data_IF_828180595194
#
_entry.id   IF_828180595194
#
_cell.length_a   1.000
_cell.length_b   1.000
_cell.length_c   1.000
_cell.angle_alpha   90.00
_cell.angle_beta   90.00
_cell.angle_gamma   90.00
#
_symmetry.space_group_name_H-M   'P 1'
#
loop_
_entity.id
_entity.type
_entity.pdbx_description
1 polymer ?
#
# COMPACT_ATOMS: atom_id res chain seq x y z
N UNK A 1 13.50 -8.16 1.88
CA UNK A 1 12.17 -8.71 2.21
C UNK A 1 12.40 -10.18 3.28
N UNK A 2 13.74 -10.42 3.52
CA UNK A 2 13.26 -11.25 4.43
C UNK A 2 13.37 -11.01 6.14
N UNK A 3 12.29 -10.72 6.36
CA UNK A 3 12.10 -10.49 7.86
C UNK A 3 10.61 -10.03 8.43
N UNK A 4 10.54 -10.19 9.63
CA UNK A 4 9.68 -9.98 10.61
C UNK A 4 8.46 -8.83 9.86
N UNK A 5 6.81 -9.07 9.84
CA UNK A 5 5.78 -7.79 9.21
C UNK A 5 6.60 -6.90 8.86
N UNK A 6 6.29 -5.46 8.00
CA UNK A 6 6.83 -4.23 7.90
C UNK A 6 5.88 -4.14 6.81
N UNK A 7 5.52 -2.91 7.59
CA UNK A 7 3.56 -2.55 6.34
C UNK A 7 4.16 -1.16 5.75
N UNK A 8 3.78 -1.46 4.70
CA UNK A 8 3.81 -0.06 3.13
C UNK A 8 3.04 0.47 3.80
N UNK A 9 1.63 0.15 4.07
CA UNK A 9 0.65 0.83 4.12
C UNK A 9 -0.60 0.52 4.68
N UNK A 10 -1.41 0.61 5.58
CA UNK A 10 -2.67 0.25 6.58
C UNK A 10 -3.53 1.04 6.74
N UNK A 11 -4.68 0.75 5.96
CA UNK A 11 -6.01 1.37 6.66
C UNK A 11 -6.51 1.03 7.73
N UNK A 12 -6.64 1.49 9.26
CA UNK A 12 -7.03 1.06 10.38
C UNK A 12 -5.78 0.01 11.12
N UNK A 13 -5.69 -0.93 11.50
CA UNK A 13 -5.13 -1.79 12.44
C UNK A 13 -5.32 -3.15 12.62
N UNK A 14 -4.24 -3.87 11.91
CA UNK A 14 -4.22 -5.57 11.49
C UNK A 14 -4.55 -6.06 13.11
N UNK A 15 -4.00 -5.69 14.01
CA UNK A 15 -3.55 -6.44 15.17
C UNK A 15 -4.73 -6.72 16.30
N UNK A 16 -5.76 -6.29 16.32
CA UNK A 16 -6.96 -5.64 17.35
C UNK A 16 -8.02 -5.24 17.28
N UNK A 17 -8.24 -5.16 16.05
CA UNK A 17 -9.79 -4.46 15.17
C UNK A 17 -10.59 -5.81 14.97
N UNK A 18 -12.02 -5.37 15.31
CA UNK A 18 -13.22 -6.16 15.14
C UNK A 18 -13.66 -4.81 13.85
N UNK A 19 -12.73 -4.24 13.36
CA UNK A 19 -12.88 -3.50 12.21
C UNK A 19 -12.49 -4.11 11.40
N UNK A 20 -12.79 -3.49 9.59
CA UNK A 20 -12.06 -3.77 8.55
C UNK A 20 -11.03 -3.42 7.46
N UNK A 21 -9.88 -3.55 8.20
CA UNK A 21 -8.31 -3.15 8.13
C UNK A 21 -8.18 -3.19 6.52
N UNK A 22 -7.37 -2.81 5.52
CA UNK A 22 -6.92 -3.20 4.67
C UNK A 22 -5.40 -2.83 4.72
N UNK A 23 -4.61 -3.94 3.75
CA UNK A 23 -2.98 -3.61 4.45
C UNK A 23 -1.87 -4.08 2.97
N UNK A 24 -0.84 -3.19 3.29
CA UNK A 24 0.34 -4.27 1.98
C UNK A 24 1.44 -4.10 3.00
N UNK A 25 2.18 -5.52 3.00
CA UNK A 25 3.43 -5.62 4.23
C UNK A 25 4.52 -6.32 2.92
N UNK A 26 5.54 -6.57 3.73
CA UNK A 26 6.35 -7.58 3.32
C UNK A 26 6.86 -8.52 4.49
N UNK A 27 6.61 -9.87 4.50
CA UNK A 27 6.97 -10.72 5.64
C UNK A 27 7.55 -11.67 4.87
N UNK A 28 8.48 -12.32 5.30
CA UNK A 28 9.41 -13.85 5.26
C UNK A 28 9.09 -13.66 3.83
N UNK A 29 9.74 -12.66 2.92
CA UNK A 29 10.19 -12.99 1.29
C UNK A 29 8.90 -12.56 0.69
N UNK A 30 7.63 -12.59 1.43
CA UNK A 30 6.54 -12.38 0.76
C UNK A 30 5.67 -11.22 0.48
N UNK A 31 5.50 -10.54 -0.34
CA UNK A 31 4.46 -9.55 -0.88
C UNK A 31 2.98 -9.91 -0.34
N UNK A 32 2.68 -9.09 0.63
CA UNK A 32 1.35 -9.30 0.90
C UNK A 32 0.53 -8.52 1.08
N UNK A 33 -0.66 -8.87 0.36
CA UNK A 33 -2.01 -7.41 0.62
C UNK A 33 -3.66 -8.36 0.98
N UNK A 34 -3.88 -7.74 1.61
CA UNK A 34 -5.42 -8.22 2.17
C UNK A 34 -6.32 -7.06 2.89
N UNK A 35 -7.26 -7.68 3.59
CA UNK A 35 -8.19 -7.36 4.51
C UNK A 35 -7.94 -8.27 5.83
N UNK A 36 -8.89 -7.21 7.17
CA UNK A 36 -9.40 -8.30 7.98
C UNK A 36 -10.95 -8.25 7.68
N UNK A 37 -11.33 -9.36 7.99
CA UNK A 37 -13.15 -9.75 7.75
C UNK A 37 -13.03 -10.10 9.19
N UNK A 38 -13.47 -9.33 10.38
CA UNK A 38 -13.43 -10.02 11.98
C UNK A 38 -11.95 -9.96 12.57
N UNK A 39 -11.99 -11.18 12.89
CA UNK A 39 -10.41 -11.61 13.64
C UNK A 39 -9.57 -12.49 12.69
N UNK A 40 -9.64 -12.37 11.42
CA UNK A 40 -9.20 -12.85 10.10
C UNK A 40 -8.41 -12.18 9.44
N UNK A 41 -7.17 -12.04 9.16
CA UNK A 41 -7.02 -11.71 7.45
C UNK A 41 -7.08 -12.22 6.39
N UNK A 42 -7.66 -12.07 5.70
CA UNK A 42 -8.02 -12.50 4.21
C UNK A 42 -6.68 -12.19 3.33
N UNK A 43 -6.18 -12.54 2.77
CA UNK A 43 -4.78 -12.38 1.68
C UNK A 43 -4.44 -12.88 0.65
N UNK A 44 -3.62 -12.00 -0.28
CA UNK A 44 -2.70 -12.74 -1.30
C UNK A 44 -1.76 -12.59 -0.79
N UNK A 45 -0.49 -13.39 -1.13
CA UNK A 45 0.87 -13.37 -0.60
C UNK A 45 1.45 -14.05 -1.87
N UNK A 46 2.26 -13.46 -2.16
CA UNK A 46 3.38 -13.54 -3.85
C UNK A 46 5.02 -13.54 -3.12
N UNK A 47 5.43 -14.74 -3.46
CA UNK A 47 6.99 -14.98 -2.92
C UNK A 47 7.82 -14.12 -4.21
N UNK A 48 8.78 -13.18 -3.58
CA UNK A 48 9.33 -12.47 -3.72
C UNK A 48 11.10 -13.28 -4.30
N UNK A 49 11.39 -14.04 -3.13
CA UNK A 49 12.65 -14.64 -3.40
C UNK A 49 12.08 -15.55 -4.41
N UNK A 50 11.32 -16.63 -4.29
CA UNK A 50 11.31 -18.07 -5.70
C UNK A 50 10.93 -16.87 -6.65
N UNK A 51 10.50 -15.32 -6.84
CA UNK A 51 10.70 -15.25 -8.18
C UNK A 51 12.03 -14.21 -8.74
N UNK A 52 12.76 -14.04 -7.73
CA UNK A 52 14.24 -13.45 -8.03
C UNK A 52 13.54 -11.91 -8.09
N UNK A 53 12.73 -11.33 -7.00
CA UNK A 53 13.44 -10.22 -7.25
C UNK A 53 14.27 -9.42 -6.07
N UNK A 54 14.64 -8.21 -7.16
CA UNK A 54 16.04 -7.85 -6.26
C UNK A 54 15.57 -7.27 -4.98
N UNK A 55 16.20 -7.45 -3.60
CA UNK A 55 16.39 -6.61 -2.99
C UNK A 55 17.12 -5.92 -2.86
N UNK A 56 17.13 -4.23 -2.19
CA UNK A 56 17.51 -3.18 -1.95
C UNK A 56 17.37 -2.06 -3.02
N UNK A 57 16.55 -2.68 -4.08
CA UNK A 57 16.48 -2.03 -5.42
C UNK A 57 14.89 -1.31 -4.88
N UNK A 58 14.40 -0.26 -5.90
CA UNK A 58 12.87 0.32 -5.86
C UNK A 58 12.21 -0.35 -6.81
N UNK A 59 11.04 -0.98 -6.02
CA UNK A 59 10.15 -1.86 -7.23
C UNK A 59 8.57 -0.90 -6.75
N UNK A 60 8.29 -0.84 -7.65
CA UNK A 60 6.66 -0.38 -7.50
C UNK A 60 5.58 -1.97 -6.90
N UNK A 61 4.38 -1.47 -6.37
CA UNK A 61 3.89 -2.62 -5.59
C UNK A 61 2.47 -2.14 -5.85
N UNK A 62 1.58 -2.57 -5.97
CA UNK A 62 0.05 -2.38 -6.35
C UNK A 62 -0.92 -3.30 -5.92
N UNK A 63 -1.95 -2.90 -5.19
CA UNK A 63 -3.60 -4.20 -4.87
C UNK A 63 -4.44 -3.51 -5.62
N UNK A 64 -5.15 -4.27 -6.55
CA UNK A 64 -6.21 -4.26 -6.24
C UNK A 64 -7.58 -5.02 -5.63
N UNK A 65 -8.67 -4.53 -5.43
CA UNK A 65 -9.94 -5.51 -4.75
C UNK A 65 -11.45 -5.27 -5.61
N UNK A 66 -11.87 -5.94 -6.39
CA UNK A 66 -13.25 -6.19 -6.81
C UNK A 66 -13.75 -6.67 -5.83
N UNK A 67 -14.63 -5.77 -5.19
CA UNK A 67 -15.46 -5.71 -4.39
C UNK A 67 -16.40 -7.62 -4.20
N UNK A 68 -17.40 -6.76 -5.95
CA UNK A 68 -18.60 -7.72 -5.96
C UNK A 68 -17.94 -9.06 -6.21
N UNK A 69 -16.96 -9.41 -7.03
CA UNK A 69 -16.25 -10.52 -7.05
C UNK A 69 -15.32 -11.03 -6.22
N UNK A 70 -14.94 -10.10 -4.87
CA UNK A 70 -13.75 -10.27 -4.09
C UNK A 70 -12.52 -10.85 -4.12
N UNK A 71 -12.19 -10.47 -5.68
CA UNK A 71 -10.68 -10.74 -6.61
C UNK A 71 -10.08 -9.86 -5.95
N UNK A 72 -9.40 -10.03 -5.58
CA UNK A 72 -7.73 -9.26 -5.03
C UNK A 72 -6.69 -9.49 -6.32
N UNK A 73 -6.29 -8.48 -6.50
CA UNK A 73 -5.35 -8.71 -7.86
C UNK A 73 -3.38 -8.19 -7.27
N UNK A 74 -2.45 -8.54 -7.07
CA UNK A 74 -1.25 -8.18 -6.81
C UNK A 74 -0.41 -8.14 -8.34
N UNK A 75 0.37 -6.81 -8.03
CA UNK A 75 1.35 -6.03 -9.22
C UNK A 75 2.38 -5.56 -8.37
N UNK A 76 3.62 -6.05 -9.32
CA UNK A 76 5.00 -5.84 -9.31
C UNK A 76 5.41 -5.13 -10.26
N UNK A 77 5.98 -4.08 -10.31
CA UNK A 77 6.72 -3.43 -11.43
C UNK A 77 5.95 -3.23 -12.57
N UNK A 78 4.78 -2.61 -12.12
CA UNK A 78 3.69 -2.50 -13.32
C UNK A 78 2.41 -3.90 -13.67
N UNK A 79 2.99 -5.02 -13.30
CA UNK A 79 2.43 -6.15 -13.84
C UNK A 79 2.12 -7.01 -12.91
N UNK A 80 0.43 -7.85 -13.22
CA UNK A 80 0.10 -9.16 -12.08
C UNK A 80 0.83 -9.65 -11.99
N UNK A 81 1.27 -10.21 -10.73
CA UNK A 81 2.18 -11.05 -10.08
C UNK A 81 1.38 -12.27 -9.97
N UNK A 82 -0.26 -11.90 -9.24
CA UNK A 82 -0.85 -12.70 -8.72
C UNK A 82 -2.60 -12.34 -8.53
N UNK A 83 -3.33 -13.30 -8.41
CA UNK A 83 -4.85 -13.02 -8.44
C UNK A 83 -5.22 -13.70 -7.22
N UNK A 84 -6.35 -13.68 -6.76
CA UNK A 84 -7.65 -14.99 -6.48
C UNK A 84 -8.81 -13.99 -5.73
N UNK A 85 -9.43 -15.18 -5.79
CA UNK A 85 -10.70 -14.69 -4.51
C UNK A 85 -10.50 -14.53 -3.24
N UNK A 86 -10.79 -13.69 -2.58
CA UNK A 86 -10.96 -13.90 -0.99
C UNK A 86 -12.22 -14.84 -0.50
N UNK A 87 -12.24 -15.65 0.56
CA UNK A 87 -13.04 -16.43 0.98
C UNK A 87 -13.87 -14.92 1.70
N UNK A 88 -13.89 -14.10 2.03
CA UNK A 88 -14.38 -13.53 2.12
C UNK A 88 -14.13 -11.87 2.43
N UNK A 89 -15.03 -11.26 2.18
CA UNK A 89 -14.42 -9.02 2.33
C UNK A 89 -15.63 -8.86 3.56
N UNK A 90 -14.79 -7.48 3.51
CA UNK A 90 -15.51 -6.50 4.46
C UNK A 90 -16.10 -5.47 3.65
N UNK A 91 -17.48 -5.53 4.01
CA UNK A 91 -18.28 -4.49 3.16
C UNK A 91 -18.73 -3.36 3.87
N UNK A 92 -18.12 -3.31 5.05
CA UNK A 92 -17.89 -2.06 6.02
C UNK A 92 -16.02 -1.48 6.03
N UNK A 93 -16.23 -0.23 6.25
CA UNK A 93 -15.00 0.47 6.06
C UNK A 93 -14.64 0.66 7.55
N UNK A 94 -13.50 1.12 8.24
CA UNK A 94 -13.27 1.75 9.36
C UNK A 94 -13.02 3.35 9.03
N UNK A 95 -13.06 3.96 10.38
CA UNK A 95 -13.61 5.34 10.69
C UNK A 95 -11.62 5.20 11.76
N UNK A 96 -11.02 4.30 11.49
CA UNK A 96 -9.53 4.65 11.52
C UNK A 96 -8.31 5.44 10.55
N UNK A 97 -7.55 5.96 11.05
CA UNK A 97 -6.46 6.63 10.06
C UNK A 97 -5.89 5.46 9.24
N UNK A 98 -5.31 6.35 8.52
CA UNK A 98 -4.59 5.87 7.11
C UNK A 98 -3.32 5.77 7.90
N UNK A 99 -2.27 4.69 7.71
CA UNK A 99 -0.72 4.70 8.40
C UNK A 99 0.03 4.46 6.71
N UNK A 100 1.13 5.14 6.82
CA UNK A 100 2.04 4.97 5.72
C UNK A 100 3.07 4.50 6.38
N UNK A 101 4.06 3.43 5.74
CA UNK A 101 5.39 3.07 6.97
C UNK A 101 4.98 1.74 7.86
N UNK A 102 3.63 1.75 8.85
CA UNK A 102 3.83 1.18 10.02
C UNK A 102 1.93 0.46 9.83
N UNK A 103 2.33 -0.57 10.74
CA UNK A 103 0.44 -0.74 11.25
C UNK A 103 -0.04 -0.14 12.56
N UNK A 104 -0.70 0.65 12.53
CA UNK A 104 -1.44 1.64 13.55
C UNK A 104 0.15 1.93 14.80
N UNK A 105 -0.26 1.90 15.83
CA UNK A 105 0.39 2.27 16.86
C UNK A 105 1.51 1.06 17.58
N UNK A 106 1.94 -0.31 16.67
CA UNK A 106 2.17 -0.75 16.99
C UNK A 106 3.79 -1.00 15.93
N UNK A 107 4.83 -1.17 16.46
CA UNK A 107 6.07 -1.35 16.03
C UNK A 107 6.88 -2.01 15.07
N UNK A 108 5.97 -1.69 14.36
CA UNK A 108 6.36 -2.77 13.06
C UNK A 108 6.28 -1.44 11.66
N UNK A 109 7.61 -0.85 12.16
CA UNK A 109 7.65 -0.02 10.98
C UNK A 109 8.65 0.06 9.60
N UNK A 110 7.76 0.52 8.68
CA UNK A 110 8.58 -0.22 7.38
C UNK A 110 10.56 0.17 7.58
N UNK A 111 11.00 -0.65 6.56
CA UNK A 111 12.40 -0.17 6.80
C UNK A 111 13.06 -0.31 5.38
N UNK A 112 12.77 0.95 4.91
CA UNK A 112 13.33 1.39 3.33
C UNK A 112 12.81 3.11 3.12
N UNK A 113 12.75 3.08 1.84
CA UNK A 113 11.96 4.13 1.13
C UNK A 113 11.15 3.72 0.79
N UNK A 114 9.75 4.97 0.43
CA UNK A 114 8.91 5.04 0.31
C UNK A 114 8.70 5.87 -0.60
N UNK A 115 7.91 6.15 -1.78
CA UNK A 115 7.42 7.43 -3.20
C UNK A 115 6.09 6.95 -2.98
N UNK A 116 5.61 7.87 -3.75
CA UNK A 116 4.74 8.48 -4.39
C UNK A 116 3.49 7.26 -3.95
N UNK A 117 2.75 7.34 -3.05
CA UNK A 117 1.73 6.45 -2.55
C UNK A 117 0.45 6.96 -3.02
N UNK A 118 -0.27 6.52 -2.97
CA UNK A 118 -1.94 6.32 -3.73
C UNK A 118 -2.83 4.92 -3.36
N UNK A 119 -4.42 6.14 -2.78
CA UNK A 119 -5.24 5.01 -2.83
C UNK A 119 -6.33 5.47 -3.82
N UNK A 120 -6.47 4.54 -4.10
CA UNK A 120 -8.24 4.93 -5.33
C UNK A 120 -9.11 3.92 -4.80
N UNK A 121 -10.63 4.52 -4.76
CA UNK A 121 -11.46 4.14 -4.62
C UNK A 121 -12.79 3.34 -6.16
N UNK A 122 -11.79 2.97 -6.48
CA UNK A 122 -12.27 1.94 -7.83
C UNK A 122 -10.76 1.08 -8.38
N UNK A 123 -11.50 0.06 -8.84
CA UNK A 123 -9.97 -0.83 -8.99
C UNK A 123 -9.51 -0.08 -10.81
N UNK A 124 -8.40 -0.16 -10.70
CA UNK A 124 -7.17 0.45 -11.63
C UNK A 124 -7.41 -1.06 -12.34
N UNK A 125 -6.90 -0.64 -13.79
CA UNK A 125 -6.72 -1.52 -14.66
C UNK A 125 -5.42 -2.05 -15.15
N UNK A 126 -5.03 -3.21 -15.77
CA UNK A 126 -3.52 -3.81 -16.01
C UNK A 126 -2.92 -2.64 -16.67
N UNK A 127 -3.80 -2.32 -17.61
CA UNK A 127 -3.26 -1.11 -18.48
C UNK A 127 -3.08 0.11 -17.89
N UNK A 128 -3.75 0.35 -16.85
CA UNK A 128 -3.51 2.01 -15.93
C UNK A 128 -2.65 1.93 -15.11
N UNK A 129 -1.85 0.46 -14.48
CA UNK A 129 -0.99 0.43 -13.75
C UNK A 129 -0.07 0.53 -14.56
N UNK A 130 0.38 -0.76 -15.33
CA UNK A 130 1.41 -0.46 -16.66
C UNK A 130 1.68 0.66 -17.19
N UNK A 131 0.66 1.70 -17.24
CA UNK A 131 1.15 3.43 -17.68
C UNK A 131 1.68 3.98 -16.65
N UNK A 132 1.54 3.68 -15.51
CA UNK A 132 1.82 5.01 -13.87
C UNK A 132 2.48 4.37 -13.08
N UNK A 133 2.59 3.39 -13.09
CA UNK A 133 3.87 2.69 -12.13
C UNK A 133 5.20 3.56 -11.90
N UNK A 134 5.71 4.23 -13.24
CA UNK A 134 6.94 5.01 -12.75
C UNK A 134 6.86 6.11 -13.23
N UNK A 135 5.36 6.88 -12.62
CA UNK A 135 5.02 8.00 -13.47
C UNK A 135 4.33 8.64 -12.29
N UNK A 136 4.57 9.90 -12.02
CA UNK A 136 3.38 11.01 -10.76
C UNK A 136 2.72 11.11 -11.85
N UNK A 137 1.42 11.28 -11.10
CA UNK A 137 -0.08 11.70 -11.38
C UNK A 137 0.56 13.39 -11.48
N UNK A 138 -0.69 13.62 -12.34
CA UNK A 138 -0.29 15.24 -12.42
C UNK A 138 -2.20 15.48 -13.00
N UNK A 139 -2.51 16.60 -12.40
CA UNK A 139 -4.18 16.77 -12.62
C UNK A 139 -5.17 15.95 -11.99
N UNK A 140 -6.23 16.13 -11.50
CA UNK A 140 -7.66 15.70 -11.12
C UNK A 140 -7.77 14.33 -12.04
N UNK A 141 -7.99 12.89 -10.91
CA UNK A 141 -7.71 11.87 -11.48
C UNK A 141 -9.02 11.12 -11.27
N UNK A 142 -9.98 10.20 -11.53
CA UNK A 142 -10.93 10.04 -11.54
C UNK A 142 -11.17 8.79 -10.43
N UNK A 143 -11.42 8.63 -9.02
CA UNK A 143 -11.31 8.06 -8.20
C UNK A 143 -10.34 8.16 -7.21
N UNK A 144 -9.13 8.78 -7.87
CA UNK A 144 -8.13 9.33 -6.61
C UNK A 144 -8.50 9.55 -5.48
N UNK A 145 -8.52 9.29 -4.05
CA UNK A 145 -9.05 9.42 -2.97
C UNK A 145 -7.79 10.23 -2.00
N UNK A 146 -6.20 9.96 -2.23
CA UNK A 146 -4.86 10.10 -1.75
C UNK A 146 -3.89 10.18 -2.55
N UNK A 147 -2.87 10.81 -2.63
CA UNK A 147 -1.91 10.80 -3.48
C UNK A 147 -0.64 11.54 -2.48
N UNK A 148 0.02 11.05 -2.02
CA UNK A 148 1.60 11.72 -1.14
C UNK A 148 2.76 11.41 -2.12
N UNK A 149 3.28 12.25 -2.96
CA UNK A 149 4.37 12.10 -3.49
C UNK A 149 5.69 11.82 -2.89
N UNK A 150 5.54 12.47 -1.62
CA UNK A 150 6.71 12.61 -0.56
C UNK A 150 8.12 13.04 -1.41
N UNK A 151 7.61 14.72 -1.95
CA UNK A 151 8.99 14.84 -2.66
C UNK A 151 9.17 16.42 -1.76
N UNK A 152 8.50 16.64 -0.34
CA UNK A 152 8.54 17.67 0.49
C UNK A 152 10.19 18.32 0.47
N UNK A 153 10.89 17.33 1.08
CA UNK A 153 12.23 17.30 1.33
C UNK A 153 12.27 17.90 2.29
N UNK A 154 11.44 18.19 3.09
CA UNK A 154 12.02 18.97 4.47
C UNK A 154 10.77 19.26 5.67
N UNK A 155 11.21 19.01 6.90
CA UNK A 155 9.84 19.51 7.49
C UNK A 155 9.25 18.19 7.54
N UNK A 156 7.85 18.11 8.26
CA UNK A 156 6.84 17.16 8.37
C UNK A 156 5.59 16.49 7.69
N UNK A 157 5.46 17.64 6.87
CA UNK A 157 4.07 17.01 5.99
C UNK A 157 4.38 16.70 4.79
N UNK A 158 3.72 16.01 4.90
CA UNK A 158 3.48 14.63 3.11
C UNK A 158 2.07 15.55 2.69
N UNK A 159 2.68 16.38 2.01
CA UNK A 159 0.88 16.90 0.89
C UNK A 159 0.20 15.60 0.18
N UNK A 160 -1.30 15.59 0.58
CA UNK A 160 -1.70 14.81 -0.50
C UNK A 160 -2.33 15.98 -1.61
N UNK A 161 -2.11 15.20 -2.64
CA UNK A 161 -2.66 15.84 -4.08
C UNK A 161 -3.97 15.25 -4.61
N UNK A 162 -4.16 14.08 -3.61
CA UNK A 162 -5.61 13.35 -4.74
C UNK A 162 -7.18 14.47 -4.08
N UNK A 163 -8.16 13.94 -4.67
CA UNK A 163 -9.50 14.48 -4.20
C UNK A 163 -9.49 15.88 -3.24
N UNK A 164 -9.96 15.75 -2.06
CA UNK A 164 -9.89 16.25 -0.80
C UNK A 164 -8.95 16.26 0.01
N UNK A 165 -7.63 17.18 -0.01
CA UNK A 165 -6.87 17.45 0.52
C UNK A 165 -6.03 16.23 1.93
N UNK A 166 -6.21 15.02 1.81
CA UNK A 166 -5.74 14.91 3.69
C UNK A 166 -4.16 14.84 3.93
N UNK A 167 -3.26 16.03 4.29
CA UNK A 167 -2.20 15.43 4.65
C UNK A 167 -1.39 14.57 5.42
N UNK A 168 -0.40 13.71 5.04
CA UNK A 168 -0.03 12.69 6.15
C UNK A 168 1.09 13.44 6.80
N UNK A 169 1.66 13.18 7.87
CA UNK A 169 2.37 14.12 9.32
C UNK A 169 3.47 12.68 9.27
N UNK A 170 5.12 12.97 8.88
CA UNK A 170 5.73 12.42 9.09
C UNK A 170 6.18 12.10 11.00
N UNK A 171 6.41 10.93 11.58
CA UNK A 171 6.34 10.80 12.82
C UNK A 171 7.72 10.09 13.55
N UNK A 172 7.96 9.84 14.36
CA UNK A 172 9.70 9.09 14.96
C UNK A 172 10.70 9.56 14.20
N UNK A 173 11.50 8.60 13.95
CA UNK A 173 12.55 8.95 13.13
C UNK A 173 12.45 8.44 11.45
N UNK A 174 11.17 9.18 10.76
CA UNK A 174 10.46 8.87 9.42
C UNK A 174 11.81 10.50 9.27
N UNK A 175 12.14 10.76 7.77
CA UNK A 175 12.29 11.73 7.61
C UNK A 175 12.68 11.51 5.77
N UNK A 176 13.45 12.81 5.41
CA UNK A 176 13.19 13.17 3.64
C UNK A 176 14.48 12.43 3.36
N UNK A 177 14.56 11.83 2.05
CA UNK A 177 15.45 11.70 1.57
C UNK A 177 15.80 11.74 0.25
N UNK A 178 16.95 11.79 -0.15
CA UNK A 178 17.46 12.68 -1.90
C UNK A 178 17.81 11.60 -2.58
N UNK A 179 17.75 10.35 -2.79
CA UNK A 179 17.47 9.85 -3.42
C UNK A 179 16.58 9.38 -4.36
N UNK A 180 16.78 9.37 -5.60
CA UNK A 180 15.39 9.44 -6.35
C UNK A 180 15.13 8.05 -7.27
N UNK A 181 14.08 7.81 -7.29
CA UNK A 181 13.29 6.39 -7.67
C UNK A 181 13.59 6.68 -9.53
N UNK A 182 13.99 5.74 -10.24
CA UNK A 182 14.89 5.43 -11.22
C UNK A 182 13.03 5.42 -12.19
#
# INVERSE_FOLDING_TARGET
YNHTPKYILTKGRVSDSTDAPYFVEIESNRLIAGERVGSINRTLSYDLAANAVTANAWHHVAATMQASSRQLTLYLDGRQVLHGTLAAHATTGTTRPLFIGRNGNVGQYWQGKLDDVRVWNRVRSDVEILRDYRTELTGAQVGLVGNWKLNEGSGTTAADSGGTPQNATLKGSAGWSTDLHP
#
